data_IF_274839099465
#
_entry.id   IF_274839099465
#
_cell.length_a   1.000
_cell.length_b   1.000
_cell.length_c   1.000
_cell.angle_alpha   90.00
_cell.angle_beta   90.00
_cell.angle_gamma   90.00
#
_symmetry.space_group_name_H-M   'P 1'
#
loop_
_entity.id
_entity.type
_entity.pdbx_description
1 polymer ?
#
# COMPACT_ATOMS: atom_id res chain seq x y z
N UNK A 1 5.94 7.79 6.02
CA UNK A 1 5.08 7.36 5.41
C UNK A 1 4.94 8.36 3.94
N UNK A 2 4.40 9.83 3.85
CA UNK A 2 4.49 10.98 2.79
C UNK A 2 5.52 10.57 1.98
N UNK A 3 6.88 10.46 2.42
CA UNK A 3 8.28 10.47 1.42
C UNK A 3 8.07 8.77 0.90
N UNK A 4 7.74 8.07 1.40
CA UNK A 4 7.41 6.75 0.45
C UNK A 4 6.44 6.57 -0.86
N UNK A 5 5.37 7.31 -0.18
CA UNK A 5 4.14 7.60 -1.28
C UNK A 5 4.82 8.37 -2.37
N UNK A 6 5.65 9.58 -2.20
CA UNK A 6 5.77 10.72 -3.27
C UNK A 6 7.16 9.85 -3.79
N UNK A 7 7.75 9.20 -3.29
CA UNK A 7 8.90 8.38 -4.02
C UNK A 7 8.62 7.33 -5.20
N UNK A 8 7.52 6.92 -4.75
CA UNK A 8 6.65 5.87 -5.88
C UNK A 8 6.21 6.37 -7.46
N UNK A 9 5.60 7.93 -6.70
CA UNK A 9 4.99 8.60 -7.49
C UNK A 9 5.81 9.55 -8.70
N UNK A 10 6.64 10.01 -7.83
CA UNK A 10 7.91 10.20 -8.66
C UNK A 10 8.61 9.03 -9.77
N UNK A 11 9.00 8.18 -9.02
CA UNK A 11 9.28 7.05 -9.74
C UNK A 11 8.07 7.08 -10.80
N UNK A 12 6.68 6.18 -10.77
CA UNK A 12 5.79 6.19 -11.38
C UNK A 12 5.77 7.78 -12.70
N UNK A 13 6.37 8.62 -12.83
CA UNK A 13 6.15 9.68 -13.58
C UNK A 13 7.28 9.85 -14.56
N UNK A 14 8.85 9.03 -13.94
CA UNK A 14 9.81 9.05 -14.66
C UNK A 14 9.69 8.17 -15.34
N UNK A 15 8.88 6.91 -15.11
CA UNK A 15 8.76 5.35 -15.75
C UNK A 15 7.77 5.81 -16.93
N UNK A 16 6.90 6.63 -17.12
CA UNK A 16 5.72 6.78 -17.57
C UNK A 16 5.94 6.50 -19.39
N UNK A 17 6.83 7.16 -19.70
CA UNK A 17 7.14 6.72 -21.29
C UNK A 17 8.09 5.80 -21.78
N UNK A 18 8.86 5.15 -20.59
CA UNK A 18 9.99 3.95 -20.79
C UNK A 18 9.21 2.88 -21.09
N UNK A 19 7.89 2.90 -20.09
CA UNK A 19 7.12 1.55 -19.94
C UNK A 19 5.91 1.39 -20.17
N UNK A 20 6.23 2.76 -21.74
CA UNK A 20 4.72 2.44 -22.74
C UNK A 20 4.60 1.26 -23.57
N UNK A 21 5.81 1.24 -24.26
CA UNK A 21 6.31 -0.26 -25.49
C UNK A 21 5.65 -1.55 -23.91
N UNK A 22 5.96 -1.52 -23.37
CA UNK A 22 5.74 -3.08 -21.97
C UNK A 22 4.36 -2.86 -21.99
N UNK A 23 3.36 -2.06 -21.52
CA UNK A 23 2.11 -1.82 -21.46
C UNK A 23 1.31 -2.02 -23.07
N UNK A 24 2.03 -1.96 -23.92
CA UNK A 24 1.62 -2.02 -25.40
C UNK A 24 1.51 -3.87 -25.70
N UNK A 25 2.76 -3.90 -24.90
CA UNK A 25 3.12 -5.85 -25.58
C UNK A 25 1.91 -6.50 -24.24
N UNK A 26 1.05 -6.08 -23.72
CA UNK A 26 0.93 -6.32 -22.36
C UNK A 26 1.84 -7.24 -21.41
N UNK A 27 2.47 -6.14 -20.94
CA UNK A 27 3.50 -6.40 -19.82
C UNK A 27 2.29 -5.71 -18.50
N UNK A 28 2.15 -6.26 -17.74
CA UNK A 28 1.80 -5.13 -16.59
C UNK A 28 2.59 -5.05 -15.51
N UNK A 29 2.77 -3.91 -14.49
CA UNK A 29 3.36 -4.41 -13.55
C UNK A 29 2.63 -2.98 -12.31
N UNK A 30 2.81 -3.04 -11.30
CA UNK A 30 2.20 -2.45 -10.06
C UNK A 30 3.81 -1.63 -9.33
N UNK A 31 3.65 -0.83 -8.36
CA UNK A 31 4.56 -0.65 -7.80
C UNK A 31 3.98 0.21 -6.32
N UNK A 32 3.71 -0.40 -5.40
CA UNK A 32 3.00 0.59 -4.15
C UNK A 32 4.21 0.42 -2.69
N UNK A 33 3.28 0.90 -2.01
CA UNK A 33 3.76 1.45 -0.76
C UNK A 33 2.90 0.26 -0.07
N UNK A 34 3.64 -0.63 0.76
CA UNK A 34 3.38 -2.17 1.57
C UNK A 34 3.81 -1.94 3.30
N UNK A 35 2.96 -2.14 4.16
CA UNK A 35 3.30 -2.06 5.37
C UNK A 35 4.75 -2.56 5.84
N UNK A 36 5.64 -3.04 5.10
CA UNK A 36 6.92 -3.14 5.00
C UNK A 36 7.91 -2.43 4.66
N UNK A 37 7.64 -1.72 3.40
CA UNK A 37 8.00 -1.50 2.53
C UNK A 37 7.45 -0.88 0.84
N UNK A 38 8.44 -1.43 0.24
CA UNK A 38 7.96 -0.79 -1.33
C UNK A 38 7.99 -2.59 -2.28
N UNK A 39 6.28 -2.18 -2.53
CA UNK A 39 5.99 -3.63 -3.73
C UNK A 39 6.15 -3.81 -4.51
N UNK A 40 7.14 -3.95 -5.63
CA UNK A 40 7.38 -4.28 -6.95
C UNK A 40 6.61 -5.28 -7.17
N UNK A 41 5.85 -5.63 -8.58
CA UNK A 41 5.05 -6.46 -8.95
C UNK A 41 4.97 -6.34 -10.44
N UNK A 42 5.43 -7.46 -11.33
CA UNK A 42 5.48 -7.57 -12.74
C UNK A 42 4.48 -9.13 -13.04
N UNK A 43 4.13 -9.23 -14.22
CA UNK A 43 3.43 -9.67 -14.12
C UNK A 43 2.75 -9.85 -16.02
N UNK A 44 2.27 -11.03 -16.91
CA UNK A 44 2.50 -10.94 -18.14
C UNK A 44 3.36 -12.11 -18.60
N UNK A 45 3.37 -11.66 -20.35
CA UNK A 45 4.19 -12.54 -20.94
C UNK A 45 5.74 -12.68 -20.30
N UNK A 46 6.07 -13.81 -20.06
CA UNK A 46 7.55 -14.03 -19.41
C UNK A 46 9.13 -13.68 -19.71
N UNK A 47 9.12 -13.72 -21.44
CA UNK A 47 10.00 -13.44 -22.08
C UNK A 47 10.96 -12.27 -22.06
N UNK A 48 9.83 -11.45 -21.61
CA UNK A 48 10.24 -9.54 -21.46
C UNK A 48 9.79 -9.04 -19.78
N UNK A 49 9.57 -10.09 -18.99
CA UNK A 49 9.30 -9.58 -17.50
C UNK A 49 10.57 -9.33 -16.80
N UNK A 50 11.90 -10.19 -17.51
CA UNK A 50 13.10 -9.81 -16.43
C UNK A 50 13.43 -8.45 -16.89
N UNK A 51 13.62 -8.05 -18.13
CA UNK A 51 14.14 -6.95 -18.57
C UNK A 51 13.08 -5.24 -18.46
N UNK A 52 11.84 -6.00 -18.11
CA UNK A 52 10.99 -5.10 -17.54
C UNK A 52 11.38 -4.34 -16.14
N UNK A 53 11.59 -5.64 -15.46
CA UNK A 53 11.60 -5.27 -13.85
C UNK A 53 13.20 -4.97 -13.91
N UNK A 54 14.04 -5.06 -14.81
CA UNK A 54 15.34 -4.45 -14.64
C UNK A 54 15.35 -2.73 -14.96
N UNK A 55 14.20 -2.39 -16.00
CA UNK A 55 13.76 -0.84 -16.11
C UNK A 55 13.74 -0.56 -14.97
N UNK A 56 12.74 -0.75 -14.47
CA UNK A 56 12.23 -0.56 -13.17
C UNK A 56 13.07 -0.04 -11.89
N UNK A 57 13.91 -1.38 -11.85
CA UNK A 57 14.92 -1.11 -10.64
C UNK A 57 15.71 -0.21 -11.40
N UNK A 58 16.15 -0.04 -12.47
CA UNK A 58 17.21 1.14 -12.82
C UNK A 58 16.54 2.90 -12.49
N UNK A 59 15.72 2.44 -12.96
CA UNK A 59 14.58 4.20 -12.68
C UNK A 59 14.66 3.76 -11.32
N UNK A 60 14.32 2.98 -10.42
CA UNK A 60 14.13 2.90 -9.09
C UNK A 60 15.62 3.43 -8.68
N UNK A 61 16.33 3.10 -8.77
CA UNK A 61 17.59 3.82 -8.35
C UNK A 61 18.14 5.84 -8.53
N UNK A 62 17.37 5.70 -9.63
CA UNK A 62 17.82 6.88 -10.20
C UNK A 62 16.97 7.89 -9.74
N UNK A 63 15.73 7.60 -9.27
CA UNK A 63 15.09 8.87 -9.00
C UNK A 63 15.26 9.93 -7.91
N UNK A 64 16.11 9.74 -7.62
CA UNK A 64 16.73 11.11 -6.95
C UNK A 64 17.67 12.02 -7.91
N UNK A 65 18.07 11.60 -9.19
CA UNK A 65 19.26 12.01 -9.52
C UNK A 65 18.04 12.67 -11.01
N UNK A 66 17.22 12.33 -11.20
CA UNK A 66 16.04 12.51 -11.98
C UNK A 66 14.98 13.81 -11.25
N UNK A 67 15.59 13.93 -10.07
CA UNK A 67 14.27 14.50 -9.64
C UNK A 67 14.51 16.42 -9.36
N UNK A 68 13.48 16.92 -10.22
CA UNK A 68 13.21 18.49 -10.53
C UNK A 68 12.48 19.16 -9.39
N UNK A 69 12.64 20.21 -9.39
CA UNK A 69 11.71 21.07 -8.20
C UNK A 69 10.18 21.32 -9.00
N UNK A 70 10.00 21.09 -10.42
CA UNK A 70 8.87 20.98 -10.81
C UNK A 70 7.83 20.10 -10.86
N UNK A 71 8.93 18.66 -11.25
CA UNK A 71 8.19 17.29 -10.88
C UNK A 71 7.82 17.27 -9.50
N UNK A 72 8.65 17.73 -8.33
CA UNK A 72 8.30 17.64 -7.09
C UNK A 72 7.05 18.31 -6.57
N UNK A 73 6.35 19.53 -7.09
CA UNK A 73 5.56 20.14 -6.70
C UNK A 73 4.96 20.00 -7.14
N UNK A 74 4.29 19.54 -8.31
CA UNK A 74 3.39 19.04 -9.47
C UNK A 74 3.32 17.15 -8.79
N UNK A 75 4.29 16.43 -8.11
CA UNK A 75 3.69 15.39 -7.49
C UNK A 75 2.99 15.20 -6.05
N UNK A 76 3.97 16.62 -5.47
CA UNK A 76 3.42 17.06 -3.98
C UNK A 76 1.81 17.59 -3.98
N UNK A 77 1.53 18.16 -4.77
CA UNK A 77 -0.13 18.85 -5.08
C UNK A 77 -0.99 17.84 -5.67
N UNK A 78 -0.76 16.57 -6.08
CA UNK A 78 -1.39 15.93 -6.71
C UNK A 78 -1.52 14.79 -5.28
N UNK A 79 -0.27 14.52 -4.84
CA UNK A 79 -0.89 13.41 -3.27
C UNK A 79 -1.48 14.34 -2.24
N UNK A 80 -1.57 15.78 -2.39
CA UNK A 80 -2.09 15.87 -1.26
C UNK A 80 -3.37 16.57 -1.36
N UNK A 81 -3.82 16.47 -2.96
CA UNK A 81 -5.10 16.17 -3.19
C UNK A 81 -5.78 14.67 -2.96
N UNK A 82 -4.75 13.85 -3.45
CA UNK A 82 -5.15 12.23 -2.93
C UNK A 82 -5.75 12.53 -1.64
N UNK A 83 -4.58 12.27 -0.40
CA UNK A 83 -5.17 12.61 0.89
C UNK A 83 -6.63 13.28 1.31
N UNK A 84 -6.48 14.23 0.75
CA UNK A 84 -8.04 15.30 1.01
C UNK A 84 -9.03 14.46 0.28
N UNK A 85 -9.35 14.04 -0.52
CA UNK A 85 -10.08 13.10 -1.11
C UNK A 85 -10.44 11.70 -0.65
N UNK A 86 -9.66 11.60 0.29
CA UNK A 86 -9.45 10.26 0.40
C UNK A 86 -10.49 10.01 2.12
N UNK A 87 -9.78 11.19 2.66
CA UNK A 87 -10.98 11.21 4.16
C UNK A 87 -12.22 12.22 4.09
N UNK A 88 -12.17 12.75 2.67
CA UNK A 88 -14.02 12.62 2.28
C UNK A 88 -14.72 11.77 2.05
N UNK A 89 -14.28 10.29 1.98
CA UNK A 89 -15.64 9.48 1.61
C UNK A 89 -15.30 8.77 3.49
N UNK A 90 -16.59 8.58 3.17
CA UNK A 90 -16.94 8.32 4.82
C UNK A 90 -16.43 6.64 5.04
N UNK A 91 -16.49 6.27 3.80
CA UNK A 91 -15.57 4.45 3.84
C UNK A 91 -14.46 4.77 4.58
N UNK A 92 -13.67 5.10 3.72
CA UNK A 92 -12.18 5.50 3.74
C UNK A 92 -11.56 5.92 5.34
N UNK A 93 -12.74 6.92 5.49
CA UNK A 93 -11.99 7.45 6.82
C UNK A 93 -12.67 6.59 8.05
N UNK A 94 -13.42 5.61 8.22
CA UNK A 94 -14.06 4.90 9.57
C UNK A 94 -12.75 3.49 9.24
N UNK A 95 -12.56 3.68 8.33
CA UNK A 95 -11.07 2.51 7.81
C UNK A 95 -9.35 2.91 8.41
N UNK A 96 -9.52 4.91 8.57
CA UNK A 96 -8.61 4.98 8.61
C UNK A 96 -8.60 5.01 10.53
N UNK A 97 -9.80 5.55 10.75
CA UNK A 97 -9.47 5.85 11.98
C UNK A 97 -10.00 4.26 12.98
N UNK A 98 -10.32 3.11 12.28
CA UNK A 98 -10.58 1.67 13.09
C UNK A 98 -8.50 1.56 12.79
N UNK A 99 -8.19 1.39 11.56
CA UNK A 99 -6.83 1.25 11.58
C UNK A 99 -5.83 2.02 12.71
N UNK A 100 -6.05 3.60 13.28
CA UNK A 100 -5.18 4.28 13.45
C UNK A 100 -5.69 3.58 15.73
N UNK A 101 -6.50 3.07 15.37
CA UNK A 101 -6.98 2.42 16.95
C UNK A 101 -6.08 1.10 16.97
N UNK A 102 -6.28 -0.21 15.64
CA UNK A 102 -5.38 -0.74 15.54
C UNK A 102 -4.32 -1.34 15.70
N UNK A 103 -3.31 -0.10 15.20
CA UNK A 103 -1.71 -0.70 14.08
C UNK A 103 -1.34 0.80 15.37
N UNK A 104 0.01 0.23 16.22
CA UNK A 104 1.18 1.29 16.67
C UNK A 104 0.98 2.62 16.20
N UNK A 105 1.73 1.90 14.24
CA UNK A 105 2.54 2.75 13.76
C UNK A 105 1.52 3.47 12.62
N UNK A 106 0.58 3.81 12.27
CA UNK A 106 -0.14 4.00 11.35
C UNK A 106 -0.69 5.81 11.37
N UNK A 107 -0.75 6.06 10.06
CA UNK A 107 -0.70 7.42 9.73
C UNK A 107 -2.09 7.36 8.72
N UNK A 108 -2.84 7.80 9.11
CA UNK A 108 -4.48 8.35 8.72
C UNK A 108 -4.58 9.27 7.69
N UNK A 109 -4.86 9.41 6.53
CA UNK A 109 -5.05 10.61 5.47
C UNK A 109 -4.78 12.12 5.58
N UNK A 110 -5.57 11.98 7.37
CA UNK A 110 -5.50 13.79 7.54
C UNK A 110 -4.01 14.04 7.96
N UNK A 111 -3.89 13.02 8.49
CA UNK A 111 -1.99 13.17 9.12
C UNK A 111 -1.17 13.36 7.87
N UNK A 112 -1.61 12.30 7.20
CA UNK A 112 -0.79 12.62 5.59
C UNK A 112 -0.89 13.71 5.01
N UNK A 113 -1.76 14.08 4.60
CA UNK A 113 -2.42 15.72 4.19
C UNK A 113 -1.92 16.63 5.07
N UNK A 114 -1.93 16.71 6.34
CA UNK A 114 -1.36 17.67 6.97
C UNK A 114 0.47 17.75 6.73
N UNK A 115 1.03 16.39 6.63
CA UNK A 115 2.31 16.48 6.76
C UNK A 115 2.72 17.05 5.46
N UNK A 116 2.02 16.94 4.11
CA UNK A 116 2.40 16.92 3.15
C UNK A 116 2.58 18.82 2.95
N UNK A 117 2.37 19.40 3.55
CA UNK A 117 2.80 21.00 3.55
C UNK A 117 3.68 21.33 4.46
N UNK A 118 4.65 20.59 5.37
CA UNK A 118 6.10 20.51 5.62
C UNK A 118 7.06 19.67 5.10
N UNK A 119 7.02 19.32 4.01
CA UNK A 119 7.56 18.54 3.21
C UNK A 119 8.12 19.19 2.04
N UNK A 120 10.01 18.84 2.05
CA UNK A 120 10.30 19.52 1.26
C UNK A 120 11.12 19.00 0.22
N UNK A 121 11.82 20.18 -0.63
CA UNK A 121 12.33 19.11 -1.81
C UNK A 121 13.75 18.18 -1.12
N UNK A 122 14.42 19.34 -0.68
CA UNK A 122 15.80 18.37 -0.01
C UNK A 122 15.41 16.96 1.32
N UNK A 123 14.61 17.12 1.90
CA UNK A 123 14.04 16.12 2.76
C UNK A 123 14.12 14.74 2.02
N UNK A 124 13.08 15.15 1.17
CA UNK A 124 12.54 14.06 -0.26
C UNK A 124 13.89 13.15 -1.10
N UNK A 125 14.75 14.76 -1.57
CA UNK A 125 16.24 14.37 -1.92
C UNK A 125 17.15 13.17 -1.40
N UNK A 126 16.86 13.88 0.44
CA UNK A 126 17.29 13.02 1.02
C UNK A 126 17.12 11.53 1.21
N UNK A 127 15.71 11.50 1.63
CA UNK A 127 15.35 10.41 1.42
C UNK A 127 15.41 9.50 0.28
N UNK A 128 15.26 9.87 -1.03
CA UNK A 128 15.31 8.74 -1.64
C UNK A 128 17.23 8.13 -2.00
N UNK A 129 17.79 9.28 -1.36
CA UNK A 129 19.00 8.66 -1.54
C UNK A 129 19.40 7.91 -0.25
N UNK A 130 19.39 8.10 0.78
CA UNK A 130 18.83 6.88 1.75
C UNK A 130 18.06 5.42 1.61
N UNK A 131 17.05 6.03 0.75
CA UNK A 131 16.37 4.81 0.56
C UNK A 131 17.17 3.65 0.05
N UNK A 132 17.74 3.96 -1.15
CA UNK A 132 18.04 3.39 -2.08
C UNK A 132 19.26 2.57 -1.80
N UNK A 133 20.02 2.77 -0.52
CA UNK A 133 21.52 2.45 0.28
C UNK A 133 21.14 1.19 0.70
N UNK A 134 20.07 0.60 1.43
CA UNK A 134 20.30 -0.66 2.82
C UNK A 134 18.64 -1.01 2.52
N UNK A 135 18.89 -2.46 1.78
CA UNK A 135 17.17 -3.37 1.58
C UNK A 135 17.40 -4.60 2.11
N UNK A 136 16.36 -5.17 2.45
CA UNK A 136 15.95 -6.68 2.36
C UNK A 136 14.64 -6.99 1.32
N UNK A 137 15.14 -7.53 0.58
CA UNK A 137 14.29 -7.90 -0.96
C UNK A 137 13.69 -9.58 -0.34
N UNK A 138 12.63 -9.34 -0.49
CA UNK A 138 12.33 -10.72 -0.52
C UNK A 138 11.03 -10.84 -2.13
N UNK A 139 11.16 -11.84 -2.85
CA UNK A 139 11.39 -11.88 -4.45
C UNK A 139 9.76 -13.64 -3.89
N UNK A 140 8.92 -13.20 -4.70
CA UNK A 140 8.44 -14.56 -5.37
C UNK A 140 8.73 -14.42 -7.02
N UNK A 141 8.82 -15.65 -7.51
CA UNK A 141 8.76 -15.78 -8.78
C UNK A 141 8.33 -17.02 -8.95
N UNK A 142 7.36 -16.72 -10.13
CA UNK A 142 6.16 -17.90 -10.03
C UNK A 142 5.54 -17.97 -11.30
N UNK A 143 5.63 -18.65 -12.12
CA UNK A 143 5.01 -18.78 -13.50
C UNK A 143 5.33 -19.85 -14.52
N UNK A 144 5.61 -19.20 -15.83
CA UNK A 144 6.10 -20.22 -16.81
C UNK A 144 7.67 -20.30 -16.92
N UNK A 145 8.34 -19.93 -16.23
CA UNK A 145 9.81 -19.94 -15.84
C UNK A 145 10.61 -21.08 -15.21
N UNK A 146 11.67 -21.17 -15.82
CA UNK A 146 12.64 -22.49 -15.29
C UNK A 146 13.24 -21.83 -14.26
N UNK A 147 14.21 -22.59 -13.64
CA UNK A 147 14.65 -22.78 -12.12
C UNK A 147 16.23 -21.62 -12.54
N UNK A 148 16.84 -21.90 -13.75
CA UNK A 148 18.25 -20.79 -13.63
C UNK A 148 17.62 -19.55 -14.28
N UNK A 149 16.53 -19.65 -15.21
CA UNK A 149 16.35 -17.91 -15.36
C UNK A 149 15.68 -17.66 -14.38
N UNK A 150 15.00 -17.91 -13.00
CA UNK A 150 14.88 -17.60 -11.84
C UNK A 150 15.65 -17.20 -10.94
N UNK A 151 16.57 -18.45 -11.09
CA UNK A 151 18.23 -17.79 -9.98
C UNK A 151 19.00 -16.20 -10.69
N UNK A 152 18.56 -16.40 -12.50
CA UNK A 152 19.23 -15.34 -12.80
C UNK A 152 18.84 -13.66 -12.76
N UNK A 153 17.34 -14.17 -12.92
CA UNK A 153 16.53 -12.64 -13.33
C UNK A 153 16.90 -12.20 -11.22
N UNK A 154 16.89 -13.41 -10.21
CA UNK A 154 17.53 -12.82 -8.84
C UNK A 154 18.56 -12.25 -8.65
N UNK A 155 19.57 -12.95 -9.83
CA UNK A 155 21.26 -11.70 -9.61
C UNK A 155 21.16 -10.74 -9.67
N UNK A 156 20.00 -10.56 -10.90
CA UNK A 156 19.92 -9.68 -11.93
C UNK A 156 19.40 -8.53 -10.62
N UNK A 157 18.55 -8.67 -9.86
CA UNK A 157 18.08 -7.81 -8.84
C UNK A 157 18.82 -7.21 -8.12
N UNK A 158 19.37 -8.08 -7.43
CA UNK A 158 20.74 -7.86 -7.20
C UNK A 158 22.20 -7.10 -7.29
N UNK A 159 21.79 -7.55 -8.33
CA UNK A 159 23.43 -6.45 -9.34
C UNK A 159 23.11 -4.97 -9.68
N UNK A 160 21.51 -5.24 -10.12
CA UNK A 160 21.30 -3.63 -10.15
C UNK A 160 20.81 -2.51 -9.07
N UNK A 161 20.36 -3.50 -7.88
CA UNK A 161 20.67 -2.47 -6.64
C UNK A 161 21.83 -2.43 -5.96
N UNK A 162 22.67 -3.44 -5.95
CA UNK A 162 23.54 -3.20 -5.24
C UNK A 162 23.73 -2.68 -3.47
N UNK A 163 22.47 -2.75 -3.05
CA UNK A 163 22.16 -2.46 -2.10
C UNK A 163 22.69 -3.15 -0.27
N UNK A 164 22.99 -2.29 0.83
CA UNK A 164 23.78 -3.07 1.75
C UNK A 164 22.57 -4.29 2.33
N UNK A 165 22.89 -5.32 2.77
CA UNK A 165 22.15 -5.72 3.34
C UNK A 165 21.18 -5.11 4.63
N UNK A 166 20.02 -5.14 4.76
CA UNK A 166 19.39 -5.05 5.88
C UNK A 166 19.29 -5.49 7.02
N UNK A 167 19.46 -5.80 8.85
CA UNK A 167 19.86 -6.54 9.24
C UNK A 167 18.56 -6.78 10.10
N UNK A 168 18.03 -7.72 9.89
CA UNK A 168 16.93 -8.58 10.63
C UNK A 168 16.24 -8.02 11.89
N UNK A 169 16.96 -7.05 12.50
CA UNK A 169 16.76 -6.00 13.62
C UNK A 169 16.16 -5.37 13.18
N UNK A 170 16.17 -4.45 12.18
CA UNK A 170 15.34 -3.53 11.62
C UNK A 170 14.59 -3.83 10.33
N UNK A 171 13.85 -4.95 10.87
CA UNK A 171 13.11 -5.27 9.58
C UNK A 171 11.54 -4.52 10.37
N UNK A 172 11.00 -4.23 9.29
CA UNK A 172 9.42 -3.29 9.76
C UNK A 172 8.42 -4.55 10.74
N UNK A 173 8.60 -4.16 11.70
CA UNK A 173 7.17 -4.91 12.43
C UNK A 173 6.19 -4.37 12.91
N UNK A 174 4.93 -5.27 12.09
CA UNK A 174 3.36 -4.83 12.57
C UNK A 174 3.07 -5.02 13.43
N UNK A 175 2.97 -4.57 14.49
CA UNK A 175 2.02 -4.10 16.07
C UNK A 175 0.47 -3.99 16.17
N UNK A 176 -0.20 -5.25 16.22
CA UNK A 176 -1.59 -4.89 16.51
C UNK A 176 -1.71 -4.77 17.85
N UNK A 177 -2.62 -3.84 18.25
CA UNK A 177 -2.84 -3.71 19.51
C UNK A 177 -4.14 -4.43 20.34
N UNK A 178 -3.68 -5.29 21.48
CA UNK A 178 -4.84 -5.58 22.10
C UNK A 178 -5.81 -5.10 22.84
N UNK A 179 -7.35 -5.21 22.25
CA UNK A 179 -8.43 -4.36 22.80
C UNK A 179 -8.43 -5.42 23.86
N UNK A 180 -8.92 -3.49 25.11
CA UNK A 180 -9.96 -4.52 26.20
C UNK A 180 -10.66 -5.50 26.03
N UNK A 181 -11.62 -5.95 26.84
CA UNK A 181 -12.47 -6.79 26.80
C UNK A 181 -13.81 -5.55 27.23
N UNK A 182 -14.62 -5.96 26.51
CA UNK A 182 -16.24 -5.21 26.47
C UNK A 182 -16.52 -4.30 25.33
N UNK A 183 -17.50 -3.39 25.42
CA UNK A 183 -18.19 -2.60 24.18
C UNK A 183 -17.36 -1.39 23.95
N UNK A 184 -16.72 -1.08 22.86
CA UNK A 184 -16.06 0.28 22.74
C UNK A 184 -16.67 1.32 21.40
N UNK A 185 -17.35 2.41 21.75
CA UNK A 185 -17.57 2.98 20.32
C UNK A 185 -17.02 4.36 20.14
N UNK A 186 -16.60 4.47 18.69
CA UNK A 186 -16.03 5.55 18.25
C UNK A 186 -16.80 5.88 17.52
N UNK A 187 -17.21 7.22 17.46
CA UNK A 187 -17.86 8.22 16.42
C UNK A 187 -17.39 9.33 16.34
N UNK A 188 -17.47 9.75 14.66
CA UNK A 188 -16.47 10.58 13.90
C UNK A 188 -17.83 11.10 13.49
N UNK A 189 -17.86 12.59 12.78
CA UNK A 189 -18.60 13.07 11.64
C UNK A 189 -18.11 13.28 10.71
N UNK A 190 -18.78 12.95 9.17
CA UNK A 190 -17.83 12.77 8.13
C UNK A 190 -17.38 14.41 7.73
N UNK A 191 -16.51 14.31 6.98
CA UNK A 191 -15.29 15.31 6.16
C UNK A 191 -16.53 16.04 5.36
N UNK A 192 -17.48 15.00 4.65
CA UNK A 192 -18.02 15.66 3.60
C UNK A 192 -19.54 15.85 3.63
N UNK A 193 -19.98 16.97 4.14
CA UNK A 193 -21.12 17.61 5.06
C UNK A 193 -22.45 17.45 3.46
N UNK A 194 -22.44 16.92 2.13
CA UNK A 194 -22.85 16.90 1.27
C UNK A 194 -23.34 15.28 1.38
N UNK A 195 -22.50 14.56 1.75
CA UNK A 195 -23.18 13.54 1.75
C UNK A 195 -23.75 12.59 3.41
N UNK A 196 -24.73 12.80 3.00
CA UNK A 196 -25.65 12.64 4.28
C UNK A 196 -25.80 10.98 4.45
N UNK A 197 -24.71 10.07 3.50
CA UNK A 197 -24.50 8.67 4.25
C UNK A 197 -23.71 8.45 5.67
N UNK A 198 -24.29 7.57 6.33
CA UNK A 198 -23.70 6.88 7.43
C UNK A 198 -23.05 5.90 7.84
N UNK A 199 -21.60 5.54 7.57
CA UNK A 199 -20.85 4.24 8.11
C UNK A 199 -20.77 3.49 9.29
N UNK A 200 -21.29 2.44 9.58
CA UNK A 200 -21.08 1.76 11.20
C UNK A 200 -20.29 0.76 10.33
N UNK A 201 -19.25 0.41 11.15
CA UNK A 201 -17.91 -0.55 11.27
C UNK A 201 -17.79 -1.47 12.50
N UNK A 202 -19.02 -2.60 12.70
CA UNK A 202 -18.70 -3.37 14.00
C UNK A 202 -16.60 -4.01 13.49
N UNK A 203 -15.94 -4.39 14.71
CA UNK A 203 -15.00 -4.75 14.46
C UNK A 203 -14.66 -5.73 15.90
N UNK A 204 -14.60 -7.19 15.22
CA UNK A 204 -14.46 -8.18 16.52
C UNK A 204 -12.95 -8.23 16.56
N UNK A 205 -12.48 -8.19 17.24
CA UNK A 205 -11.08 -8.76 17.42
C UNK A 205 -10.77 -10.08 18.01
N UNK A 206 -10.27 -11.05 17.47
CA UNK A 206 -9.83 -12.40 17.97
C UNK A 206 -8.55 -12.61 18.68
N UNK A 207 -8.21 -13.81 19.67
CA UNK A 207 -6.83 -13.57 19.58
C UNK A 207 -5.77 -14.15 18.48
N UNK A 208 -4.70 -14.45 18.99
CA UNK A 208 -3.67 -14.32 18.01
C UNK A 208 -4.03 -15.95 17.04
N UNK A 209 -3.18 -15.28 15.52
CA UNK A 209 -3.42 -16.74 14.94
C UNK A 209 -3.01 -17.79 15.12
N UNK A 210 -3.97 -18.78 15.53
CA UNK A 210 -3.77 -20.58 15.20
C UNK A 210 -4.55 -20.80 13.99
N UNK A 211 -4.00 -22.09 13.50
CA UNK A 211 -4.86 -22.32 12.18
C UNK A 211 -6.49 -23.20 12.63
N UNK A 212 -6.30 -23.18 14.23
CA UNK A 212 -7.81 -23.63 14.46
C UNK A 212 -8.80 -22.60 14.89
N UNK A 213 -7.80 -21.34 15.22
CA UNK A 213 -8.92 -20.10 15.25
C UNK A 213 -9.44 -19.93 13.79
N UNK A 214 -8.73 -19.54 12.93
CA UNK A 214 -8.43 -19.37 11.60
C UNK A 214 -9.90 -19.61 11.13
N UNK A 215 -10.02 -21.00 11.25
CA UNK A 215 -10.55 -22.23 10.48
C UNK A 215 -12.00 -22.03 11.20
N UNK A 216 -11.70 -21.57 12.34
CA UNK A 216 -13.18 -21.33 13.41
C UNK A 216 -14.18 -20.41 12.72
N UNK A 217 -13.19 -19.19 12.57
CA UNK A 217 -13.72 -17.61 12.19
C UNK A 217 -13.97 -17.37 10.48
N UNK A 218 -13.54 -18.56 9.75
CA UNK A 218 -13.56 -18.70 8.36
C UNK A 218 -15.06 -18.89 8.26
N UNK A 219 -15.54 -20.29 9.13
CA UNK A 219 -16.65 -21.19 9.23
C UNK A 219 -17.47 -20.39 9.66
N UNK A 220 -17.34 -19.54 10.45
CA UNK A 220 -18.12 -18.82 10.93
C UNK A 220 -19.12 -17.42 10.34
N UNK A 221 -17.98 -17.09 9.12
CA UNK A 221 -18.12 -16.15 8.43
C UNK A 221 -19.04 -16.41 7.21
N UNK A 222 -18.60 -17.87 6.58
CA UNK A 222 -19.64 -18.81 5.57
C UNK A 222 -21.05 -18.22 6.36
N UNK A 223 -21.33 -19.10 7.83
CA UNK A 223 -22.31 -19.35 8.08
C UNK A 223 -23.32 -17.70 8.55
N UNK A 224 -22.90 -16.48 8.71
CA UNK A 224 -23.19 -15.27 8.61
C UNK A 224 -23.63 -14.24 7.38
N UNK A 225 -22.78 -14.71 6.45
CA UNK A 225 -22.78 -13.94 5.35
C UNK A 225 -23.76 -13.65 4.36
N UNK A 226 -24.89 -14.89 4.21
CA UNK A 226 -25.62 -14.67 3.55
C UNK A 226 -26.92 -13.83 4.51
N UNK A 227 -27.09 -14.13 6.03
CA UNK A 227 -28.14 -14.00 6.88
C UNK A 227 -27.98 -12.50 6.78
N UNK A 228 -26.25 -11.97 7.08
CA UNK A 228 -26.20 -10.45 7.25
C UNK A 228 -26.82 -9.73 6.15
N UNK A 229 -26.34 -10.50 5.27
CA UNK A 229 -26.79 -9.44 3.92
C UNK A 229 -28.38 -9.37 3.59
N UNK A 230 -29.28 -10.90 3.52
CA UNK A 230 -30.35 -10.72 3.87
C UNK A 230 -30.67 -9.70 5.13
N UNK A 231 -31.13 -9.74 5.83
CA UNK A 231 -31.35 -8.87 6.93
C UNK A 231 -31.06 -7.89 6.95
N UNK A 232 -29.29 -6.98 6.77
CA UNK A 232 -29.80 -5.56 6.98
C UNK A 232 -30.03 -5.26 5.48
N UNK A 233 -29.70 -5.84 4.66
CA UNK A 233 -29.77 -5.26 3.23
C UNK A 233 -31.43 -5.64 2.62
N UNK A 234 -31.76 -6.62 2.56
CA UNK A 234 -32.98 -7.45 1.71
C UNK A 234 -34.24 -6.76 2.60
N UNK A 235 -33.82 -6.94 4.08
CA UNK A 235 -35.19 -7.27 4.85
C UNK A 235 -35.16 -5.50 5.64
N UNK A 236 -34.17 -5.25 6.00
CA UNK A 236 -34.14 -3.43 6.98
C UNK A 236 -33.86 -2.84 6.03
N UNK A 237 -33.37 -2.60 4.65
CA UNK A 237 -33.22 -1.78 4.00
C UNK A 237 -31.67 -0.69 4.57
N UNK A 238 -31.38 -1.06 5.31
CA UNK A 238 -30.45 -0.31 5.91
C UNK A 238 -29.63 0.70 4.96
N UNK A 239 -29.34 -0.12 3.81
CA UNK A 239 -28.22 0.73 2.80
C UNK A 239 -27.83 -0.40 1.71
N UNK A 240 -27.52 0.50 0.46
CA UNK A 240 -26.88 -0.51 -0.66
C UNK A 240 -25.36 -1.14 -0.71
N UNK A 241 -25.15 -1.13 0.29
CA UNK A 241 -23.58 -1.74 0.89
C UNK A 241 -23.53 -2.20 2.03
N UNK A 242 -24.23 -3.20 2.32
CA UNK A 242 -24.02 -4.28 3.50
C UNK A 242 -22.74 -5.13 3.22
N UNK A 243 -21.40 -5.46 3.99
CA UNK A 243 -20.59 -6.66 4.06
C UNK A 243 -20.10 -6.93 5.36
#
# INVERSE_FOLDING_TARGET
>A
ACLADMFINLLGVQLTEEIYPATAAELNYSISVGDKGIIIKVDGYNEKLPTLLNLILTYFKKVSANLTKDIFEAVKDKLTKVYHNKFLKPFDLAKDIRLSILLNNYWTAVDKHAAMFKLTFDMMKGFSNKLVKSFYILGLIQGNVDKETAIITSKMIADVLKCEPLLPENFPKIQVHELPNGEYCCRTMSFNENDSNSIIVNYYQSDRFTMRNNVILELLMMYIEEPLFDILRTKEQLGYHVY
#
